data_IF_370332490829
#
_entry.id   IF_370332490829
#
_cell.length_a   1.000
_cell.length_b   1.000
_cell.length_c   1.000
_cell.angle_alpha   90.00
_cell.angle_beta   90.00
_cell.angle_gamma   90.00
#
_symmetry.space_group_name_H-M   'P 1'
#
loop_
_entity.id
_entity.type
_entity.pdbx_description
1 polymer ?
#
# COMPACT_ATOMS: atom_id res chain seq x y z
N UNK A 1 -79.83 37.02 33.59
CA UNK A 1 -78.49 37.06 34.47
C UNK A 1 -77.59 36.01 34.31
N UNK A 2 -76.42 36.98 35.07
CA UNK A 2 -75.59 38.17 34.70
C UNK A 2 -74.29 37.95 34.10
N UNK A 3 -73.88 38.77 33.09
CA UNK A 3 -72.92 40.14 32.94
C UNK A 3 -71.97 39.28 32.71
N UNK A 4 -70.47 40.23 32.78
CA UNK A 4 -69.21 39.86 32.33
C UNK A 4 -67.73 40.09 32.62
N UNK A 5 -66.91 39.60 32.10
CA UNK A 5 -65.84 40.84 32.36
C UNK A 5 -64.67 39.83 33.63
N UNK A 6 -63.41 40.35 33.01
CA UNK A 6 -62.75 40.85 32.50
C UNK A 6 -60.72 40.21 32.06
N UNK A 7 -59.79 40.57 31.61
CA UNK A 7 -58.63 40.13 30.77
C UNK A 7 -57.63 40.76 31.46
N UNK A 8 -56.48 40.25 31.02
CA UNK A 8 -54.79 40.78 30.53
C UNK A 8 -54.22 40.43 31.94
N UNK A 9 -53.16 40.40 31.95
CA UNK A 9 -52.01 40.38 31.16
C UNK A 9 -50.57 39.46 31.72
N UNK A 10 -49.31 39.05 31.19
CA UNK A 10 -48.31 39.66 31.67
C UNK A 10 -47.40 39.20 30.33
N UNK A 11 -46.21 40.29 30.02
CA UNK A 11 -45.34 40.72 30.27
C UNK A 11 -43.96 39.73 29.92
N UNK A 12 -43.55 39.61 28.75
CA UNK A 12 -42.03 40.59 28.82
C UNK A 12 -41.12 40.67 30.05
N UNK A 13 -39.98 40.30 29.77
CA UNK A 13 -38.80 40.28 30.19
C UNK A 13 -38.27 39.20 30.61
N UNK A 14 -37.35 38.52 30.02
CA UNK A 14 -35.67 38.65 30.45
C UNK A 14 -35.51 38.66 31.90
N UNK A 15 -35.20 37.86 32.78
CA UNK A 15 -33.93 37.49 33.51
C UNK A 15 -33.55 36.19 33.65
N UNK A 16 -32.12 35.79 32.96
CA UNK A 16 -31.15 35.67 34.34
C UNK A 16 -30.99 34.42 34.71
N UNK A 17 -30.55 33.45 34.21
CA UNK A 17 -30.11 32.35 34.73
C UNK A 17 -28.46 32.15 34.10
N UNK A 18 -27.53 32.77 34.54
CA UNK A 18 -25.86 32.81 35.12
C UNK A 18 -26.16 31.67 36.01
N UNK A 19 -25.50 30.81 35.18
CA UNK A 19 -24.53 29.45 36.00
C UNK A 19 -23.24 29.57 35.23
N UNK A 20 -22.46 29.38 36.57
CA UNK A 20 -21.09 29.72 36.08
C UNK A 20 -20.44 28.16 36.57
N UNK A 21 -19.86 27.76 35.20
CA UNK A 21 -18.70 26.71 35.41
C UNK A 21 -17.77 26.75 34.45
N UNK A 22 -16.37 27.30 34.97
CA UNK A 22 -14.85 27.14 35.16
C UNK A 22 -15.07 25.82 34.49
N UNK A 23 -14.72 25.86 33.21
CA UNK A 23 -14.32 24.75 32.10
C UNK A 23 -12.47 25.12 32.29
N UNK A 24 -11.42 24.15 32.39
CA UNK A 24 -10.29 24.84 32.80
C UNK A 24 -9.23 24.79 31.30
N UNK A 25 -8.88 26.21 31.25
CA UNK A 25 -7.97 26.22 30.24
C UNK A 25 -7.06 24.37 29.35
N UNK A 26 -7.58 24.18 28.28
CA UNK A 26 -7.07 22.53 27.65
C UNK A 26 -5.86 23.37 27.18
N UNK A 27 -4.24 22.72 27.91
CA UNK A 27 -3.23 23.30 27.68
C UNK A 27 -3.04 22.01 26.15
N UNK A 28 -2.45 22.51 25.10
CA UNK A 28 -1.81 21.83 24.01
C UNK A 28 -1.60 20.58 24.01
N UNK A 29 -2.63 19.78 23.39
CA UNK A 29 -2.31 18.81 22.49
C UNK A 29 -1.78 18.71 21.48
N UNK A 30 -0.63 18.34 21.26
CA UNK A 30 0.06 18.32 19.82
C UNK A 30 -0.83 18.08 19.01
N UNK A 31 -1.17 18.89 17.92
CA UNK A 31 -1.91 18.35 16.87
C UNK A 31 -0.85 17.45 16.30
N UNK A 32 -1.45 16.15 15.93
CA UNK A 32 -0.67 15.24 15.18
C UNK A 32 -1.04 16.01 14.04
N UNK A 33 0.07 15.89 13.44
CA UNK A 33 0.31 15.44 12.25
C UNK A 33 -0.74 15.50 11.27
N UNK A 34 -1.47 15.94 10.70
CA UNK A 34 -2.56 15.52 9.95
C UNK A 34 -2.08 14.62 8.86
N UNK A 35 -2.34 13.06 9.01
CA UNK A 35 -2.14 12.28 8.13
C UNK A 35 -2.30 12.85 6.50
N UNK A 36 -1.29 13.07 5.92
CA UNK A 36 -1.48 13.64 4.31
C UNK A 36 -2.70 12.19 3.63
N UNK A 37 -4.09 13.23 3.43
CA UNK A 37 -5.14 12.56 2.85
C UNK A 37 -4.31 12.04 1.80
N UNK A 38 -3.78 10.75 1.03
CA UNK A 38 -4.87 10.29 0.26
C UNK A 38 -4.04 10.70 -1.68
N UNK A 39 -3.46 11.48 -1.58
CA UNK A 39 -3.29 12.11 -3.06
C UNK A 39 -2.11 12.06 -3.40
N UNK A 40 -1.06 11.11 -3.13
CA UNK A 40 0.02 10.33 -4.18
C UNK A 40 -0.68 9.56 -4.96
N UNK A 41 -1.30 9.68 -5.75
CA UNK A 41 -1.69 9.33 -7.27
C UNK A 41 -0.60 7.95 -7.14
N UNK A 42 -0.91 6.70 -6.84
CA UNK A 42 -0.20 5.29 -7.31
C UNK A 42 -0.04 5.05 -8.71
N UNK A 43 1.42 5.65 -8.89
CA UNK A 43 2.74 5.68 -10.08
C UNK A 43 2.44 3.45 -9.84
N UNK A 44 1.68 3.67 -11.19
CA UNK A 44 1.22 2.05 -11.57
C UNK A 44 3.01 1.73 -12.34
N UNK A 45 3.64 0.66 -11.46
CA UNK A 45 4.99 0.67 -12.20
C UNK A 45 4.60 0.49 -13.63
N UNK A 46 5.74 1.62 -14.63
CA UNK A 46 6.03 1.26 -15.71
C UNK A 46 5.97 -0.23 -16.39
N UNK A 47 4.69 -0.53 -16.83
CA UNK A 47 5.35 -2.04 -17.14
C UNK A 47 6.28 -2.08 -18.23
N UNK A 48 7.49 -3.44 -18.21
CA UNK A 48 8.61 -3.64 -18.26
C UNK A 48 8.63 -3.17 -19.93
N UNK A 49 9.08 -2.98 -20.87
CA UNK A 49 9.39 -2.91 -22.01
C UNK A 49 9.32 -4.62 -22.49
N UNK A 50 9.76 -5.65 -21.67
CA UNK A 50 9.87 -6.86 -21.72
C UNK A 50 8.15 -7.37 -21.95
N UNK A 51 7.70 -6.89 -21.08
CA UNK A 51 6.13 -6.94 -20.68
C UNK A 51 5.37 -6.43 -22.11
N UNK A 52 5.77 -5.67 -22.69
CA UNK A 52 5.52 -5.17 -24.10
C UNK A 52 5.23 -6.05 -25.01
N UNK A 53 6.82 -6.32 -24.95
CA UNK A 53 7.22 -6.96 -26.40
C UNK A 53 6.47 -8.30 -26.41
N UNK A 54 6.43 -9.22 -25.17
CA UNK A 54 6.02 -10.30 -25.46
C UNK A 54 4.52 -10.75 -25.34
N UNK A 55 3.92 -9.37 -24.83
CA UNK A 55 2.02 -9.51 -25.27
C UNK A 55 2.27 -9.73 -26.51
N UNK A 56 3.16 -8.24 -27.36
CA UNK A 56 2.77 -7.95 -28.83
C UNK A 56 3.13 -9.32 -29.94
N UNK A 57 4.24 -9.89 -29.27
CA UNK A 57 4.64 -11.47 -29.41
C UNK A 57 3.74 -12.55 -29.95
N UNK A 58 3.08 -12.63 -28.57
CA UNK A 58 2.09 -13.32 -28.04
C UNK A 58 0.54 -13.30 -29.38
N UNK A 59 0.29 -12.15 -29.34
CA UNK A 59 -1.04 -11.55 -29.57
C UNK A 59 -0.65 -11.59 -31.34
N UNK A 60 0.83 -11.60 -32.14
CA UNK A 60 1.29 -11.93 -33.62
C UNK A 60 1.17 -13.31 -33.56
N UNK A 61 1.98 -14.19 -32.64
CA UNK A 61 1.60 -15.58 -32.80
C UNK A 61 0.11 -16.21 -32.92
N UNK A 62 -0.83 -15.60 -31.98
CA UNK A 62 -1.98 -16.38 -32.36
C UNK A 62 -2.53 -16.02 -33.39
N UNK A 63 -2.32 -14.26 -33.73
CA UNK A 63 -3.03 -14.47 -35.19
C UNK A 63 -2.41 -14.61 -36.25
N UNK A 64 -1.33 -15.04 -36.19
CA UNK A 64 -0.34 -15.79 -37.07
C UNK A 64 -1.43 -17.47 -37.45
N UNK A 65 -1.23 -17.94 -36.54
CA UNK A 65 -1.74 -19.43 -36.80
C UNK A 65 -3.19 -19.24 -36.97
N UNK A 66 -4.07 -18.33 -36.47
CA UNK A 66 -5.49 -18.07 -37.23
C UNK A 66 -5.01 -18.19 -38.43
N UNK A 67 -4.88 -17.47 -39.06
CA UNK A 67 -4.29 -16.74 -40.36
C UNK A 67 -3.95 -18.35 -41.51
N UNK A 68 -3.04 -18.78 -40.50
CA UNK A 68 -2.88 -20.08 -41.35
C UNK A 68 -3.79 -20.91 -41.11
N UNK A 69 -4.27 -21.18 -40.39
CA UNK A 69 -5.65 -22.30 -40.68
C UNK A 69 -6.88 -21.68 -41.69
N UNK A 70 -6.68 -20.61 -41.55
CA UNK A 70 -8.06 -20.36 -42.75
C UNK A 70 -7.25 -20.45 -43.96
N UNK A 71 -5.87 -20.03 -44.33
CA UNK A 71 -5.16 -20.37 -45.56
C UNK A 71 -5.40 -21.72 -45.61
N UNK A 72 -5.38 -22.92 -44.98
CA UNK A 72 -5.10 -24.48 -44.95
C UNK A 72 -6.88 -24.72 -45.55
N UNK A 73 -8.04 -24.16 -44.74
CA UNK A 73 -9.43 -24.60 -44.98
C UNK A 73 -9.81 -24.01 -46.55
N UNK A 74 -9.38 -22.98 -46.84
CA UNK A 74 -9.95 -21.83 -48.00
C UNK A 74 -8.69 -21.56 -48.40
N UNK A 75 -8.57 -21.58 -49.86
CA UNK A 75 -7.66 -21.24 -50.90
C UNK A 75 -7.98 -19.77 -51.47
N UNK A 76 -8.20 -18.40 -50.63
CA UNK A 76 -8.45 -16.81 -50.83
C UNK A 76 -7.57 -16.56 -51.78
N UNK A 77 -8.24 -15.36 -52.88
CA UNK A 77 -7.38 -14.45 -53.55
C UNK A 77 -6.17 -14.37 -52.98
N UNK A 78 -5.41 -13.76 -53.71
CA UNK A 78 -3.72 -13.04 -53.34
C UNK A 78 -4.29 -12.23 -52.53
N UNK A 79 -5.12 -11.20 -53.11
CA UNK A 79 -5.84 -9.77 -52.71
C UNK A 79 -6.19 -9.86 -51.44
N UNK A 80 -7.43 -10.95 -50.89
CA UNK A 80 -8.33 -11.29 -49.49
C UNK A 80 -7.07 -11.46 -48.62
N UNK A 81 -6.15 -11.98 -48.86
CA UNK A 81 -5.09 -12.41 -48.27
C UNK A 81 -4.17 -11.32 -47.64
N UNK A 82 -3.72 -10.34 -48.57
CA UNK A 82 -2.95 -9.40 -48.68
C UNK A 82 -3.75 -8.48 -47.78
N UNK A 83 -5.38 -7.65 -47.99
CA UNK A 83 -6.16 -7.36 -46.84
C UNK A 83 -6.44 -7.96 -45.30
N UNK A 84 -6.55 -9.27 -45.32
CA UNK A 84 -6.73 -9.08 -44.11
C UNK A 84 -5.69 -9.37 -43.36
N UNK A 85 -4.24 -9.63 -44.11
CA UNK A 85 -2.63 -9.12 -43.13
C UNK A 85 -2.76 -8.22 -42.81
N UNK A 86 -2.98 -6.60 -43.52
CA UNK A 86 -2.97 -5.85 -43.25
C UNK A 86 -4.06 -5.35 -42.51
N UNK A 87 -4.97 -5.62 -42.34
CA UNK A 87 -6.39 -5.28 -41.18
C UNK A 87 -5.71 -5.57 -39.94
N UNK A 88 -4.88 -7.21 -39.59
CA UNK A 88 -4.55 -7.82 -38.44
C UNK A 88 -3.31 -6.59 -37.89
N UNK A 89 -2.43 -6.37 -38.86
CA UNK A 89 -1.37 -5.55 -38.68
C UNK A 89 -1.93 -4.26 -38.48
N UNK A 90 -3.29 -3.53 -38.54
CA UNK A 90 -3.44 -2.33 -38.06
C UNK A 90 -3.94 -2.26 -36.73
N UNK A 91 -5.04 -4.05 -36.57
CA UNK A 91 -5.27 -3.71 -35.10
C UNK A 91 -3.91 -4.07 -34.12
N UNK A 92 -3.07 -4.65 -34.56
CA UNK A 92 -1.75 -4.53 -33.77
C UNK A 92 -1.60 -3.52 -33.28
N UNK A 93 -1.26 -2.64 -34.46
CA UNK A 93 -0.94 -1.09 -34.10
C UNK A 93 -1.81 -0.28 -33.35
N UNK A 94 -3.24 -0.52 -33.44
CA UNK A 94 -3.83 -0.29 -32.25
C UNK A 94 -3.59 -0.23 -30.92
N UNK A 95 -2.70 -1.69 -31.02
CA UNK A 95 -2.91 -1.86 -29.54
C UNK A 95 -2.43 -1.10 -28.30
N UNK A 96 -1.65 -0.79 -28.85
CA UNK A 96 -0.52 0.46 -27.42
C UNK A 96 -1.52 1.62 -27.00
N UNK A 97 -2.37 1.67 -28.53
CA UNK A 97 -3.47 3.10 -27.85
C UNK A 97 -4.44 2.60 -26.43
N UNK A 98 -4.81 1.19 -26.27
CA UNK A 98 -5.46 0.44 -25.54
C UNK A 98 -5.65 1.37 -24.31
N UNK A 99 -4.53 1.80 -23.94
CA UNK A 99 -4.22 2.39 -22.31
C UNK A 99 -4.99 3.80 -22.42
N UNK A 100 -5.10 4.50 -23.70
CA UNK A 100 -5.39 6.21 -23.23
C UNK A 100 -7.15 6.14 -24.12
N UNK A 101 -7.82 4.87 -25.25
CA UNK A 101 -9.06 4.76 -25.01
C UNK A 101 -9.60 3.22 -24.99
N UNK A 102 -9.56 2.68 -24.22
CA UNK A 102 -9.53 1.13 -23.47
C UNK A 102 -10.95 0.46 -24.39
N UNK A 103 -12.01 1.31 -24.91
CA UNK A 103 -13.45 1.14 -25.49
C UNK A 103 -13.07 1.58 -26.59
N UNK A 104 -12.27 2.53 -26.89
CA UNK A 104 -12.80 2.49 -28.78
C UNK A 104 -11.73 1.97 -29.49
N UNK A 105 -10.44 1.44 -28.80
CA UNK A 105 -9.78 0.80 -29.26
C UNK A 105 -10.43 -1.16 -28.87
N UNK A 106 -10.75 -1.43 -28.38
CA UNK A 106 -11.41 -2.75 -28.14
C UNK A 106 -12.79 -2.78 -29.30
N UNK A 107 -13.65 -1.74 -29.54
CA UNK A 107 -14.72 -2.18 -30.34
C UNK A 107 -14.15 -1.95 -31.58
N UNK A 108 -12.98 -1.40 -32.19
CA UNK A 108 -12.56 -1.02 -33.45
C UNK A 108 -11.73 -2.39 -33.39
N UNK A 109 -11.08 -2.82 -32.82
CA UNK A 109 -10.79 -3.98 -32.90
C UNK A 109 -11.76 -5.55 -32.90
N UNK A 110 -12.75 -5.15 -32.45
CA UNK A 110 -13.79 -6.27 -32.54
C UNK A 110 -13.85 -6.32 -34.08
N UNK A 111 -14.60 -4.91 -34.63
CA UNK A 111 -14.71 -4.85 -35.91
C UNK A 111 -13.90 -5.41 -37.04
N UNK A 112 -12.92 -5.05 -36.22
CA UNK A 112 -11.40 -5.49 -37.50
C UNK A 112 -11.33 -7.04 -37.79
N UNK A 113 -11.59 -7.45 -36.33
CA UNK A 113 -11.72 -9.48 -36.40
C UNK A 113 -12.61 -9.77 -36.76
N UNK A 114 -13.85 -9.36 -37.00
CA UNK A 114 -15.24 -9.73 -37.91
C UNK A 114 -14.82 -9.86 -39.31
N UNK A 115 -13.52 -9.27 -39.52
CA UNK A 115 -13.47 -9.29 -41.47
C UNK A 115 -11.99 -9.89 -41.75
N UNK A 116 -11.44 -9.92 -40.60
CA UNK A 116 -9.85 -10.40 -40.47
C UNK A 116 -9.77 -11.07 -39.44
N UNK A 117 -9.14 -12.23 -39.55
CA UNK A 117 -8.88 -13.99 -39.38
C UNK A 117 -7.55 -13.43 -38.09
N UNK A 118 -6.55 -12.32 -38.89
CA UNK A 118 -5.46 -12.08 -38.42
C UNK A 118 -5.17 -11.09 -37.04
N UNK A 119 -6.52 -10.97 -37.12
CA UNK A 119 -6.53 -9.70 -35.88
C UNK A 119 -7.49 -10.78 -34.47
N UNK A 120 -7.61 -11.76 -34.66
CA UNK A 120 -8.04 -12.51 -33.48
C UNK A 120 -6.87 -12.25 -32.01
N UNK A 121 -5.74 -12.41 -32.37
CA UNK A 121 -4.58 -12.32 -31.22
C UNK A 121 -4.50 -10.98 -30.89
N UNK A 122 -5.08 -9.97 -31.53
CA UNK A 122 -5.22 -8.47 -31.14
C UNK A 122 -6.21 -8.46 -30.71
N UNK A 123 -7.18 -9.39 -30.73
CA UNK A 123 -8.66 -8.84 -30.18
C UNK A 123 -8.72 -9.61 -28.54
N UNK A 124 -8.14 -11.04 -28.62
CA UNK A 124 -7.92 -11.48 -27.33
C UNK A 124 -7.26 -10.56 -26.26
N UNK A 125 -6.04 -10.12 -26.73
CA UNK A 125 -5.14 -9.02 -25.49
C UNK A 125 -5.70 -7.94 -25.59
N UNK A 126 -6.81 -7.28 -26.46
CA UNK A 126 -7.20 -6.24 -26.41
C UNK A 126 -8.69 -6.13 -25.05
N UNK A 127 -9.70 -7.70 -25.21
CA UNK A 127 -10.43 -7.83 -24.42
C UNK A 127 -9.69 -8.16 -22.95
N UNK A 128 -8.93 -9.17 -23.31
CA UNK A 128 -8.21 -9.13 -21.74
C UNK A 128 -7.73 -8.31 -21.01
N UNK A 129 -7.27 -7.08 -21.42
CA UNK A 129 -6.91 -5.56 -21.35
C UNK A 129 -7.80 -4.76 -20.46
N UNK A 130 -9.15 -4.88 -21.41
CA UNK A 130 -10.02 -4.18 -20.74
C UNK A 130 -10.92 -4.66 -19.53
N UNK A 131 -11.01 -6.44 -19.50
CA UNK A 131 -11.09 -7.37 -18.96
C UNK A 131 -10.78 -6.71 -17.47
N UNK A 132 -9.37 -6.34 -17.28
CA UNK A 132 -8.76 -6.25 -16.38
C UNK A 132 -9.22 -4.89 -15.76
N UNK A 133 -9.89 -4.14 -16.06
CA UNK A 133 -10.50 -2.73 -15.61
C UNK A 133 -11.54 -3.40 -14.56
N UNK A 134 -11.79 -4.38 -14.80
CA UNK A 134 -13.38 -5.25 -13.66
C UNK A 134 -14.47 -4.46 -14.15
N UNK A 135 -14.43 -3.44 -15.14
CA UNK A 135 -15.95 -2.49 -14.97
C UNK A 135 -16.61 -3.08 -16.16
N UNK A 136 -17.67 -4.00 -15.60
CA UNK A 136 -18.83 -5.07 -16.60
C UNK A 136 -19.46 -3.89 -16.95
N UNK A 137 -20.03 -2.63 -17.24
CA UNK A 137 -20.66 -1.90 -17.88
C UNK A 137 -19.87 -1.89 -19.33
N UNK A 138 -18.66 -1.84 -19.42
CA UNK A 138 -17.45 -1.79 -20.07
C UNK A 138 -17.10 -3.08 -21.00
N UNK A 139 -17.16 -4.01 -19.81
CA UNK A 139 -16.64 -5.27 -20.98
C UNK A 139 -17.83 -5.65 -21.20
N UNK A 140 -19.24 -5.72 -21.03
CA UNK A 140 -20.29 -6.62 -21.75
C UNK A 140 -20.85 -6.12 -23.19
N UNK A 141 -20.89 -5.07 -23.40
CA UNK A 141 -21.03 -4.57 -24.85
C UNK A 141 -19.99 -5.11 -25.92
N UNK A 142 -18.96 -5.01 -25.33
CA UNK A 142 -17.78 -5.42 -26.47
C UNK A 142 -17.92 -7.32 -26.84
N UNK A 143 -17.77 -8.12 -25.39
CA UNK A 143 -18.62 -9.06 -25.17
C UNK A 143 -19.60 -9.92 -26.39
N UNK A 144 -20.56 -8.51 -25.99
CA UNK A 144 -21.35 -8.77 -26.83
C UNK A 144 -21.55 -8.79 -27.94
N UNK A 145 -20.38 -7.76 -28.38
CA UNK A 145 -20.42 -7.46 -29.78
C UNK A 145 -19.39 -8.43 -30.44
N UNK A 146 -18.60 -8.83 -29.79
CA UNK A 146 -17.98 -10.01 -30.32
C UNK A 146 -18.70 -10.83 -30.46
N UNK A 147 -19.13 -11.40 -30.04
CA UNK A 147 -20.35 -12.59 -29.88
C UNK A 147 -20.86 -12.54 -31.19
N UNK A 148 -22.01 -11.54 -30.82
CA UNK A 148 -23.07 -10.90 -32.17
C UNK A 148 -22.18 -11.23 -33.71
N UNK A 149 -21.23 -10.19 -33.42
CA UNK A 149 -20.07 -10.27 -34.76
C UNK A 149 -19.97 -11.18 -35.27
N UNK A 150 -19.73 -12.29 -34.68
CA UNK A 150 -19.16 -13.63 -35.27
C UNK A 150 -20.29 -14.30 -35.82
N UNK A 151 -21.60 -14.47 -34.84
CA UNK A 151 -22.56 -14.97 -35.40
C UNK A 151 -23.41 -14.44 -36.63
N UNK A 152 -23.13 -13.16 -36.88
CA UNK A 152 -23.63 -12.32 -37.93
C UNK A 152 -22.19 -12.93 -39.41
N UNK A 153 -21.45 -12.94 -38.79
CA UNK A 153 -20.44 -13.34 -39.92
C UNK A 153 -20.69 -14.55 -40.10
N UNK A 154 -20.77 -15.74 -39.57
CA UNK A 154 -21.23 -16.81 -40.09
C UNK A 154 -22.62 -17.02 -40.36
N UNK A 155 -23.85 -16.18 -40.57
CA UNK A 155 -24.97 -16.42 -40.74
C UNK A 155 -25.00 -15.61 -42.47
N UNK A 156 -24.40 -14.42 -42.76
CA UNK A 156 -23.95 -14.47 -43.95
C UNK A 156 -23.05 -14.71 -44.95
N UNK A 157 -22.09 -15.33 -44.73
CA UNK A 157 -20.97 -15.92 -45.58
C UNK A 157 -21.72 -17.14 -45.95
N UNK A 158 -22.01 -18.29 -45.21
CA UNK A 158 -22.87 -19.18 -45.47
C UNK A 158 -24.36 -19.76 -44.93
N UNK A 159 -25.10 -20.36 -45.23
CA UNK A 159 -26.15 -20.96 -44.81
C UNK A 159 -25.78 -21.66 -43.95
N UNK A 160 -25.49 -21.55 -42.56
CA UNK A 160 -24.78 -22.54 -41.99
C UNK A 160 -26.15 -23.23 -41.58
N UNK A 161 -25.46 -24.88 -41.79
CA UNK A 161 -27.09 -25.57 -40.74
C UNK A 161 -26.75 -25.09 -39.51
N UNK A 162 -28.27 -25.46 -38.78
CA UNK A 162 -28.59 -25.28 -37.38
C UNK A 162 -27.68 -25.47 -36.80
N UNK A 163 -26.86 -26.95 -36.83
CA UNK A 163 -25.62 -27.65 -35.98
C UNK A 163 -24.83 -27.12 -35.76
N UNK A 164 -24.17 -26.36 -37.06
CA UNK A 164 -23.11 -25.77 -37.17
C UNK A 164 -22.78 -24.61 -36.34
N UNK A 165 -24.04 -23.48 -36.14
CA UNK A 165 -24.51 -22.09 -35.85
C UNK A 165 -23.92 -22.42 -34.26
N UNK A 166 -24.71 -23.72 -33.99
CA UNK A 166 -24.27 -24.11 -32.49
C UNK A 166 -23.05 -24.52 -32.00
N UNK A 167 -22.25 -25.39 -33.14
CA UNK A 167 -20.73 -25.20 -33.00
C UNK A 167 -20.36 -23.92 -32.49
N UNK A 168 -20.36 -23.23 -33.15
CA UNK A 168 -19.78 -21.55 -33.40
C UNK A 168 -19.86 -21.13 -32.13
N UNK A 169 -21.19 -20.81 -32.18
CA UNK A 169 -21.30 -20.16 -31.01
C UNK A 169 -21.13 -20.79 -29.61
N UNK A 170 -20.78 -22.27 -29.59
CA UNK A 170 -20.35 -22.74 -28.18
C UNK A 170 -18.60 -22.61 -27.84
N UNK A 171 -18.08 -22.79 -29.41
CA UNK A 171 -16.54 -22.51 -29.70
C UNK A 171 -16.38 -20.89 -29.29
N UNK A 172 -17.12 -20.30 -29.90
CA UNK A 172 -16.67 -18.58 -29.70
C UNK A 172 -16.98 -18.10 -28.08
N UNK A 173 -18.08 -18.76 -27.09
CA UNK A 173 -18.38 -18.84 -26.05
C UNK A 173 -17.44 -19.70 -24.72
N UNK A 174 -16.26 -20.40 -25.35
CA UNK A 174 -15.57 -21.21 -24.84
C UNK A 174 -14.29 -20.86 -24.76
N UNK A 175 -13.81 -19.55 -26.12
CA UNK A 175 -12.92 -18.61 -26.26
C UNK A 175 -13.10 -17.39 -25.54
N UNK A 176 -14.43 -16.62 -25.78
CA UNK A 176 -14.83 -15.20 -24.55
C UNK A 176 -14.54 -15.44 -23.36
N UNK A 177 -15.35 -16.27 -22.93
CA UNK A 177 -15.46 -16.64 -21.20
C UNK A 177 -14.26 -16.66 -20.75
N UNK A 178 -13.33 -17.65 -21.01
CA UNK A 178 -11.99 -17.44 -20.26
C UNK A 178 -11.28 -16.39 -20.53
N UNK A 179 -11.18 -15.80 -21.82
CA UNK A 179 -10.35 -14.82 -21.78
C UNK A 179 -10.92 -13.08 -20.93
N UNK A 180 -12.07 -12.81 -20.84
CA UNK A 180 -12.69 -12.27 -20.00
C UNK A 180 -12.57 -12.72 -18.50
N UNK A 181 -12.54 -13.86 -17.73
CA UNK A 181 -12.13 -14.59 -16.68
C UNK A 181 -10.95 -13.82 -16.49
N UNK A 182 -9.97 -14.63 -17.19
CA UNK A 182 -8.92 -14.01 -16.66
C UNK A 182 -8.66 -12.39 -16.82
N UNK A 183 -9.41 -11.96 -17.38
CA UNK A 183 -8.60 -10.53 -17.56
C UNK A 183 -9.60 -9.99 -16.03
N UNK A 184 -10.22 -10.70 -15.04
CA UNK A 184 -10.81 -10.12 -14.06
C UNK A 184 -9.91 -10.97 -12.97
N UNK A 185 -9.75 -11.71 -13.31
CA UNK A 185 -8.45 -12.09 -12.64
C UNK A 185 -6.99 -11.72 -12.39
N UNK A 186 -6.84 -11.31 -13.36
CA UNK A 186 -5.53 -10.58 -13.13
C UNK A 186 -5.93 -8.84 -12.80
N UNK A 187 -6.90 -8.63 -12.99
CA UNK A 187 -7.39 -7.38 -12.42
C UNK A 187 -7.74 -7.54 -10.76
N UNK A 188 -8.24 -8.65 -10.17
CA UNK A 188 -8.19 -8.92 -8.92
C UNK A 188 -7.23 -9.28 -8.51
N UNK A 189 -6.22 -9.70 -8.92
CA UNK A 189 -4.99 -9.75 -7.72
C UNK A 189 -3.86 -9.23 -7.99
N UNK A 190 -3.90 -7.95 -8.90
CA UNK A 190 -3.54 -6.86 -9.02
C UNK A 190 -3.99 -5.92 -7.82
N UNK A 191 -5.11 -5.47 -7.73
CA UNK A 191 -5.92 -5.06 -6.64
C UNK A 191 -5.51 -5.45 -5.37
N UNK A 192 -5.27 -6.72 -5.14
CA UNK A 192 -5.45 -7.82 -4.33
C UNK A 192 -3.55 -7.24 -3.36
N UNK A 193 -3.01 -7.64 -3.96
CA UNK A 193 -1.42 -7.19 -4.27
C UNK A 193 -1.01 -5.74 -3.78
N UNK A 194 -1.58 -4.81 -4.17
CA UNK A 194 -1.52 -3.47 -3.78
C UNK A 194 -2.13 -3.28 -2.59
N UNK A 195 -3.17 -3.60 -2.44
CA UNK A 195 -3.55 -3.75 -0.95
C UNK A 195 -3.11 -4.23 0.18
N UNK A 196 -2.43 -5.99 -0.20
CA UNK A 196 -1.24 -6.37 0.52
C UNK A 196 0.12 -5.64 0.97
N UNK A 197 0.71 -5.09 0.04
CA UNK A 197 1.87 -4.32 -0.21
C UNK A 197 1.64 -3.17 0.62
N UNK A 198 0.27 -1.90 0.51
CA UNK A 198 -0.08 -1.09 1.29
C UNK A 198 0.08 -1.67 2.98
N UNK A 199 -0.46 -2.39 3.16
CA UNK A 199 -0.87 -3.36 4.75
C UNK A 199 0.77 -3.49 5.06
N UNK A 200 1.59 -3.89 4.50
CA UNK A 200 2.96 -4.39 4.96
C UNK A 200 3.43 -3.36 5.38
N UNK A 201 3.59 -1.74 4.38
CA UNK A 201 4.31 -0.85 4.63
C UNK A 201 3.64 0.02 5.96
N UNK A 202 1.89 0.06 5.78
CA UNK A 202 1.58 0.18 7.55
C UNK A 202 2.07 -0.20 8.73
N UNK A 203 2.31 -1.82 8.15
CA UNK A 203 2.81 -2.44 9.50
C UNK A 203 4.08 -2.36 10.04
N UNK A 204 4.94 -2.04 9.01
CA UNK A 204 6.33 -1.84 9.24
C UNK A 204 6.66 -0.50 9.72
N UNK A 205 6.15 0.24 9.68
CA UNK A 205 5.76 1.72 10.17
C UNK A 205 5.31 1.49 11.79
N UNK A 206 4.15 0.88 11.89
CA UNK A 206 3.46 1.06 13.60
C UNK A 206 4.59 0.15 14.10
N UNK A 207 5.24 -0.95 13.58
CA UNK A 207 6.58 -1.55 14.34
C UNK A 207 7.67 -1.15 15.17
N UNK A 208 8.51 -0.61 13.96
CA UNK A 208 9.60 0.57 13.88
C UNK A 208 8.79 1.58 14.84
N UNK A 209 7.64 2.89 14.89
CA UNK A 209 7.17 3.30 16.03
C UNK A 209 6.72 2.48 17.15
N UNK A 210 6.34 1.04 17.13
CA UNK A 210 6.30 0.52 18.64
C UNK A 210 7.72 0.77 19.12
N UNK A 211 8.51 -0.32 18.10
CA UNK A 211 9.97 -0.16 19.29
C UNK A 211 10.51 1.29 19.81
N UNK A 212 10.46 2.12 19.10
CA UNK A 212 10.74 3.64 19.31
C UNK A 212 9.97 3.55 20.84
N UNK A 213 8.86 3.81 20.65
CA UNK A 213 8.23 3.52 22.06
C UNK A 213 8.14 2.85 22.83
N UNK A 214 9.02 1.91 22.97
CA UNK A 214 9.29 0.79 24.23
C UNK A 214 10.51 1.60 24.53
N UNK A 215 11.04 1.70 23.47
CA UNK A 215 12.86 2.07 24.11
C UNK A 215 12.94 3.47 24.75
N UNK A 216 12.16 4.51 24.71
CA UNK A 216 11.18 5.71 25.44
C UNK A 216 10.62 5.09 26.67
N UNK A 217 9.72 4.52 26.49
CA UNK A 217 9.66 4.33 27.71
C UNK A 217 10.51 3.42 29.06
N UNK A 218 11.15 2.51 28.24
CA UNK A 218 12.21 1.90 28.97
C UNK A 218 13.05 3.01 29.93
N UNK A 219 14.02 3.90 28.91
CA UNK A 219 14.62 5.14 29.35
C UNK A 219 13.91 5.81 30.53
N UNK A 220 12.72 6.36 30.04
CA UNK A 220 11.95 6.89 31.27
C UNK A 220 11.87 5.98 32.69
N UNK A 221 11.59 4.49 32.55
CA UNK A 221 11.61 3.57 34.07
C UNK A 221 12.82 3.62 34.37
N UNK A 222 14.26 3.40 33.94
CA UNK A 222 15.22 3.92 34.59
C UNK A 222 15.61 4.80 34.83
N UNK A 223 15.44 5.89 34.12
CA UNK A 223 15.47 6.88 35.06
C UNK A 223 14.81 7.44 36.28
N UNK A 224 13.19 6.72 36.25
CA UNK A 224 12.50 7.01 37.60
C UNK A 224 13.18 6.22 38.69
N UNK A 225 13.81 5.01 38.19
CA UNK A 225 14.13 4.27 39.15
C UNK A 225 15.67 4.50 39.51
N UNK A 226 16.00 5.10 39.13
CA UNK A 226 17.61 5.83 39.63
C UNK A 226 17.29 6.93 40.32
N UNK A 227 16.40 7.71 40.25
CA UNK A 227 15.76 8.74 41.01
C UNK A 227 15.30 8.73 42.06
N UNK A 228 14.42 8.00 42.05
CA UNK A 228 14.38 7.22 43.59
C UNK A 228 15.21 6.63 44.57
N UNK A 229 16.27 5.59 43.79
CA UNK A 229 17.56 5.39 44.71
C UNK A 229 18.41 6.53 45.24
N UNK A 230 18.76 7.77 43.76
CA UNK A 230 19.22 8.92 44.60
C UNK A 230 18.79 9.99 45.64
N UNK A 231 17.36 9.86 45.35
CA UNK A 231 16.64 10.77 46.38
C UNK A 231 16.52 10.37 47.83
N UNK A 232 16.05 8.39 47.91
CA UNK A 232 16.47 7.90 49.29
C UNK A 232 18.23 8.29 49.95
N UNK A 233 19.13 8.43 49.03
CA UNK A 233 20.19 8.21 49.62
C UNK A 233 20.78 9.99 50.02
N UNK A 234 20.51 10.55 49.10
CA UNK A 234 20.05 12.38 49.78
C UNK A 234 19.69 12.90 51.02
N UNK A 235 18.29 11.96 51.10
CA UNK A 235 17.54 11.91 52.40
C UNK A 235 17.60 11.32 53.70
N UNK A 236 19.10 10.47 53.52
CA UNK A 236 19.94 9.61 54.60
C UNK A 236 20.85 10.47 55.27
N UNK A 237 21.60 10.98 53.69
CA UNK A 237 22.62 12.25 54.09
C UNK A 237 22.23 13.64 54.53
N UNK A 238 21.06 14.46 54.26
CA UNK A 238 20.52 15.05 54.96
C UNK A 238 19.75 15.15 56.14
N UNK A 239 19.19 14.22 56.60
CA UNK A 239 18.93 13.31 57.81
C UNK A 239 20.37 13.16 58.68
N UNK A 240 21.20 12.68 58.77
CA UNK A 240 22.41 12.98 59.55
C UNK A 240 23.35 13.69 59.43
N UNK A 241 23.64 14.45 58.25
CA UNK A 241 24.28 16.02 58.18
C UNK A 241 23.26 17.46 60.05
N UNK A 242 21.87 17.09 59.31
CA UNK A 242 20.91 17.61 60.25
C UNK A 242 21.17 17.67 61.35
N UNK A 243 21.50 16.21 62.01
CA UNK A 243 21.01 15.93 63.43
C UNK A 243 22.78 16.36 64.13
N UNK A 244 23.50 16.26 62.90
CA UNK A 244 25.17 16.93 63.67
C UNK A 244 24.82 18.15 63.88
N UNK A 245 24.07 18.80 63.07
CA UNK A 245 24.02 20.40 62.91
C UNK A 245 23.58 20.89 64.60
N UNK A 246 22.65 20.43 65.21
CA UNK A 246 21.90 20.44 66.25
C UNK A 246 22.13 19.70 67.22
N UNK A 247 22.99 18.66 67.28
CA UNK A 247 23.68 17.89 69.13
C UNK A 247 24.90 18.78 69.09
N UNK A 248 24.39 19.53 70.29
CA UNK A 248 25.53 19.91 71.15
C UNK A 248 26.41 19.02 71.94
N UNK A 249 26.03 18.06 72.21
CA UNK A 249 26.11 17.08 73.42
C UNK A 249 26.96 15.98 73.05
N UNK A 250 27.71 15.72 71.55
CA UNK A 250 28.33 14.60 70.86
C UNK A 250 29.58 14.79 71.51
N UNK A 251 30.34 13.73 71.81
CA UNK A 251 32.20 13.97 71.94
C UNK A 251 32.73 13.73 70.50
N UNK A 252 33.97 14.19 70.45
CA UNK A 252 34.42 14.04 69.32
C UNK A 252 34.49 12.84 68.21
N UNK A 253 34.81 11.94 69.08
CA UNK A 253 34.47 10.53 68.61
C UNK A 253 33.01 10.43 67.85
N UNK A 254 32.11 10.57 68.39
CA UNK A 254 30.97 10.18 68.01
C UNK A 254 30.33 11.38 66.70
N UNK A 255 31.37 12.58 66.91
CA UNK A 255 30.80 13.44 65.76
C UNK A 255 32.07 12.78 64.56
N UNK A 256 33.15 12.46 64.69
CA UNK A 256 34.00 11.55 63.73
C UNK A 256 33.38 10.26 63.33
N UNK A 257 32.73 9.67 63.74
CA UNK A 257 31.70 8.47 63.72
C UNK A 257 30.28 8.92 62.22
N UNK A 258 30.01 10.02 63.09
CA UNK A 258 28.62 10.32 62.14
C UNK A 258 29.43 11.12 61.15
N UNK A 259 29.72 11.75 60.81
CA UNK A 259 30.71 12.11 60.00
C UNK A 259 30.99 11.64 58.83
N UNK A 260 31.55 10.16 59.64
CA UNK A 260 32.35 9.19 58.47
C UNK A 260 30.81 8.67 57.51
N UNK A 261 30.23 8.45 58.46
CA UNK A 261 29.16 8.10 57.96
C UNK A 261 28.04 8.71 56.83
N UNK A 262 28.29 10.12 56.74
CA UNK A 262 27.80 10.97 55.95
C UNK A 262 28.76 10.58 54.69
N UNK A 263 30.45 10.71 54.69
CA UNK A 263 30.94 10.61 54.17
C UNK A 263 31.05 9.48 52.74
N UNK A 264 30.86 8.21 53.70
CA UNK A 264 30.96 6.97 53.20
C UNK A 264 29.46 6.76 52.02
N UNK A 265 28.10 7.47 52.51
CA UNK A 265 27.22 7.42 51.60
C UNK A 265 26.90 8.58 50.73
N UNK A 266 28.01 9.67 50.95
CA UNK A 266 27.85 10.36 49.75
C UNK A 266 28.76 10.20 49.01
N UNK A 267 29.98 9.11 49.31
CA UNK A 267 30.88 8.22 48.38
C UNK A 267 30.35 7.43 47.17
N UNK A 268 29.29 6.49 48.42
CA UNK A 268 28.68 5.32 47.39
C UNK A 268 27.21 5.96 46.50
N UNK A 269 27.03 6.82 46.83
CA UNK A 269 25.81 7.73 46.20
C UNK A 269 26.30 7.91 44.49
N UNK A 270 27.80 8.84 44.89
CA UNK A 270 28.79 9.10 43.83
C UNK A 270 29.00 7.86 42.56
N UNK A 271 29.31 7.16 43.38
CA UNK A 271 30.00 5.68 42.51
C UNK A 271 28.90 5.18 41.71
N UNK A 272 27.91 5.53 42.38
CA UNK A 272 26.50 3.87 41.77
C UNK A 272 26.36 5.36 40.71
N UNK A 273 25.80 6.62 40.82
CA UNK A 273 25.84 8.00 39.74
C UNK A 273 26.69 7.79 38.74
N UNK A 274 27.82 7.29 38.68
CA UNK A 274 28.55 7.30 37.64
C UNK A 274 28.51 5.53 37.07
N UNK A 275 28.43 4.94 37.53
CA UNK A 275 28.43 3.87 37.37
C UNK A 275 26.99 3.87 36.10
N UNK A 276 26.11 4.32 36.69
CA UNK A 276 24.45 4.29 35.79
C UNK A 276 24.76 5.36 34.52
N UNK A 277 25.40 6.27 34.83
CA UNK A 277 26.13 7.47 33.60
C UNK A 277 27.16 6.53 33.00
N UNK A 278 27.75 5.78 32.90
CA UNK A 278 28.75 4.99 32.09
C UNK A 278 27.70 4.58 31.55
N UNK A 279 27.14 3.24 31.78
CA UNK A 279 25.97 2.72 30.85
C UNK A 279 25.02 3.30 29.69
N UNK A 280 24.70 4.06 30.37
CA UNK A 280 24.21 5.48 29.78
C UNK A 280 24.81 6.36 28.57
N UNK A 281 26.20 6.54 28.63
CA UNK A 281 27.29 6.92 27.98
C UNK A 281 27.30 6.10 27.24
N UNK A 282 27.61 5.11 27.17
CA UNK A 282 28.01 4.56 26.13
C UNK A 282 27.19 3.61 24.89
N UNK A 283 26.37 4.69 24.23
CA UNK A 283 25.65 4.53 22.70
C UNK A 283 26.69 5.17 21.81
N UNK A 284 28.04 4.95 21.66
CA UNK A 284 28.39 5.34 19.50
C UNK A 284 29.58 4.38 19.35
N UNK A 285 30.64 3.66 20.44
CA UNK A 285 31.46 3.00 20.16
C UNK A 285 31.22 1.14 20.01
N UNK A 286 30.13 1.08 18.72
CA UNK A 286 30.38 -0.46 18.57
C UNK A 286 29.01 -1.15 17.49
N UNK A 287 29.22 -0.43 16.20
CA UNK A 287 28.75 -1.15 15.23
C UNK A 287 29.62 -0.59 13.98
N UNK A 288 31.09 0.40 13.99
CA UNK A 288 31.51 0.10 12.74
C UNK A 288 32.79 -0.65 12.48
N UNK A 289 32.90 -1.60 13.24
CA UNK A 289 33.89 -2.66 12.45
C UNK A 289 33.87 -4.38 13.38
N UNK A 290 32.97 -4.64 12.68
CA UNK A 290 32.68 -6.32 12.57
C UNK A 290 31.42 -6.19 11.39
N UNK A 291 32.03 -6.70 10.26
CA UNK A 291 31.18 -6.96 9.12
C UNK A 291 31.00 -6.20 7.86
N UNK A 292 32.30 -5.96 7.27
CA UNK A 292 31.94 -5.71 5.74
C UNK A 292 31.91 -6.96 5.11
N UNK A 293 31.11 -7.32 4.50
CA UNK A 293 31.43 -8.86 3.57
C UNK A 293 32.79 -8.90 2.82
N UNK A 294 33.31 -9.78 3.37
CA UNK A 294 34.63 -10.59 2.67
C UNK A 294 34.38 -10.16 1.24
N UNK A 295 35.20 -9.51 0.37
CA UNK A 295 35.77 -9.46 -1.01
C UNK A 295 36.34 -10.86 -1.32
N UNK A 296 35.55 -11.78 -2.33
CA UNK A 296 35.62 -13.07 -2.91
C UNK A 296 37.54 -12.69 -3.40
N UNK A 297 38.21 -13.73 -3.27
CA UNK A 297 39.36 -13.62 -3.52
C UNK A 297 39.59 -13.79 -5.09
N UNK A 298 40.54 -12.98 -5.52
CA UNK A 298 40.40 -12.49 -7.48
C UNK A 298 41.27 -13.70 -7.90
N UNK A 299 40.63 -14.26 -8.72
CA UNK A 299 40.26 -15.53 -9.69
C UNK A 299 42.16 -14.99 -10.40
N UNK A 300 42.82 -15.47 -10.51
CA UNK A 300 43.99 -15.86 -11.62
C UNK A 300 43.51 -15.89 -13.01
N UNK A 301 44.45 -15.23 -13.68
CA UNK A 301 44.21 -15.26 -15.16
C UNK A 301 44.92 -17.21 -15.64
N UNK A 302 43.46 -17.59 -16.15
CA UNK A 302 44.33 -18.91 -16.82
C UNK A 302 44.66 -18.49 -18.34
N UNK A 303 46.12 -18.51 -18.72
CA UNK A 303 46.83 -18.46 -20.19
C UNK A 303 45.92 -19.62 -20.69
N UNK A 304 45.28 -19.43 -21.63
CA UNK A 304 44.93 -20.28 -23.06
C UNK A 304 45.88 -20.74 -23.97
N UNK A 305 45.96 -22.03 -24.28
CA UNK A 305 47.23 -22.97 -24.93
C UNK A 305 46.25 -22.83 -26.22
#
# INVERSE_FOLDING_TARGET
MPAPAPPVPASASAAARQTPSSAPANHGVPRTPKASSGDEPFVSPPLTLWGKTWRMLLAFTVGFVAFGAVLSESAPSDAAAALDLLAGLVALGLLPFRRRAPLLVACLITVLASVSSFSIGALVIATVSLATRRRWREVLPVAVLWFLSTMVFEVVTEPADPLELWVVALFTLAVLVPTVLAGFSIGGRRELFAVLQARAETAEREQSARVAQARTAERAAIAREMHDVLAHRISLVAMHSGALAYRNDLTADETTEVATVIRDNAHLALTELREVLGVLRAPEVRWSTATGPAAPPASTPRVAR
#
